data_IF_202600763629
#
_entry.id   IF_202600763629
#
_cell.length_a   1.000
_cell.length_b   1.000
_cell.length_c   1.000
_cell.angle_alpha   90.00
_cell.angle_beta   90.00
_cell.angle_gamma   90.00
#
_symmetry.space_group_name_H-M   'P 1'
#
loop_
_entity.id
_entity.type
_entity.pdbx_description
1 polymer ?
#
# COMPACT_ATOMS: atom_id res chain seq x y z
N UNK A 1 -25.99 -23.15 73.35
CA UNK A 1 -26.25 -21.66 72.66
C UNK A 1 -26.09 -22.46 70.99
N UNK A 2 -26.67 -22.26 70.54
CA UNK A 2 -26.95 -22.59 69.05
C UNK A 2 -26.31 -23.43 67.89
N UNK A 3 -27.24 -24.21 67.21
CA UNK A 3 -27.17 -25.44 66.70
C UNK A 3 -26.48 -24.50 65.18
N UNK A 4 -26.27 -25.08 63.91
CA UNK A 4 -26.22 -25.10 62.39
C UNK A 4 -25.02 -26.01 61.73
N UNK A 5 -25.37 -27.92 61.65
CA UNK A 5 -25.66 -27.84 60.18
C UNK A 5 -25.63 -27.57 59.14
N UNK A 6 -24.34 -27.74 58.27
CA UNK A 6 -24.18 -28.98 57.85
C UNK A 6 -25.08 -28.83 56.25
N UNK A 7 -23.47 -29.38 55.53
CA UNK A 7 -24.07 -29.66 53.94
C UNK A 7 -23.51 -28.55 52.97
N UNK A 8 -22.83 -28.46 51.83
CA UNK A 8 -23.64 -29.11 50.70
C UNK A 8 -22.11 -28.72 49.69
N UNK A 9 -21.30 -29.69 49.53
CA UNK A 9 -20.41 -29.58 47.84
C UNK A 9 -21.82 -29.74 47.12
N UNK A 10 -21.72 -29.02 45.91
CA UNK A 10 -22.26 -29.48 44.79
C UNK A 10 -21.48 -28.30 43.88
N UNK A 11 -21.68 -29.26 42.38
CA UNK A 11 -20.85 -28.59 41.22
C UNK A 11 -21.64 -27.96 40.55
N UNK A 12 -21.06 -27.73 39.18
CA UNK A 12 -21.84 -27.32 37.67
C UNK A 12 -22.36 -25.45 38.13
N UNK A 13 -21.27 -24.67 36.82
CA UNK A 13 -22.22 -24.67 35.91
C UNK A 13 -21.23 -23.64 34.95
N UNK A 14 -21.23 -24.31 33.58
CA UNK A 14 -20.77 -22.99 32.62
C UNK A 14 -21.09 -21.77 32.45
N UNK A 15 -20.48 -20.40 32.39
CA UNK A 15 -21.38 -19.54 32.51
C UNK A 15 -20.41 -18.57 31.75
N UNK A 16 -20.69 -18.43 30.17
CA UNK A 16 -19.90 -17.46 29.03
C UNK A 16 -20.54 -16.04 29.44
N UNK A 17 -19.57 -15.22 29.46
CA UNK A 17 -20.01 -13.98 29.82
C UNK A 17 -19.43 -13.12 28.46
N UNK A 18 -20.60 -13.21 27.80
CA UNK A 18 -20.73 -12.51 26.12
C UNK A 18 -20.58 -11.07 26.81
N UNK A 19 -20.35 -9.91 25.76
CA UNK A 19 -20.67 -8.55 25.87
C UNK A 19 -19.72 -7.17 26.34
N UNK A 20 -19.39 -7.48 24.91
CA UNK A 20 -18.43 -5.40 24.93
C UNK A 20 -18.54 -4.70 23.31
N UNK A 21 -19.82 -5.46 23.21
CA UNK A 21 -20.06 -4.49 21.81
C UNK A 21 -19.90 -3.31 22.00
N UNK A 22 -18.69 -2.34 21.80
CA UNK A 22 -18.75 -0.94 21.73
C UNK A 22 -19.11 -0.33 20.27
N UNK A 23 -20.68 -0.35 20.19
CA UNK A 23 -21.03 0.67 19.21
C UNK A 23 -20.63 1.78 19.72
N UNK A 24 -20.18 2.58 18.55
CA UNK A 24 -19.71 4.26 18.71
C UNK A 24 -20.77 4.16 17.24
N UNK A 25 -21.74 4.78 17.83
CA UNK A 25 -23.17 5.60 16.91
C UNK A 25 -22.88 6.79 17.45
N UNK A 26 -23.22 8.07 16.46
CA UNK A 26 -23.28 9.27 16.78
C UNK A 26 -21.71 9.97 16.08
N UNK A 27 -22.24 10.71 15.28
CA UNK A 27 -23.68 12.00 14.53
C UNK A 27 -23.34 12.31 13.23
N UNK A 28 -24.49 12.69 12.49
CA UNK A 28 -24.80 13.36 11.00
C UNK A 28 -24.36 14.81 11.29
N UNK A 29 -23.74 15.32 10.19
CA UNK A 29 -23.73 16.30 9.45
C UNK A 29 -23.22 16.75 8.13
N UNK A 30 -24.18 17.01 7.44
CA UNK A 30 -24.83 17.65 6.21
C UNK A 30 -24.00 18.73 5.60
N UNK A 31 -23.16 18.84 4.29
CA UNK A 31 -22.67 20.05 4.11
C UNK A 31 -22.35 19.72 2.56
N UNK A 32 -23.62 19.38 1.62
CA UNK A 32 -23.34 19.42 0.08
C UNK A 32 -22.50 20.97 0.18
N UNK A 33 -21.49 20.87 -1.18
CA UNK A 33 -20.92 21.66 -2.33
C UNK A 33 -20.63 21.18 -3.24
N UNK A 34 -21.57 21.44 -4.27
CA UNK A 34 -21.55 21.28 -5.70
C UNK A 34 -20.89 22.85 -6.20
N UNK A 35 -19.48 22.31 -6.76
CA UNK A 35 -18.53 23.13 -7.97
C UNK A 35 -18.39 22.09 -8.85
N UNK A 36 -19.33 22.49 -9.89
CA UNK A 36 -19.01 22.27 -11.53
C UNK A 36 -18.03 23.62 -11.37
N UNK A 37 -16.71 22.59 -12.53
CA UNK A 37 -15.54 23.16 -13.50
C UNK A 37 -15.42 22.31 -14.43
N UNK A 38 -15.46 23.20 -15.62
CA UNK A 38 -15.56 22.63 -16.54
C UNK A 38 -14.47 22.36 -17.31
N UNK A 39 -14.31 21.63 -18.35
CA UNK A 39 -12.91 21.32 -19.40
C UNK A 39 -12.14 22.58 -19.69
N UNK A 40 -10.81 22.39 -19.87
CA UNK A 40 -10.56 22.00 -21.19
C UNK A 40 -9.73 20.87 -21.53
N UNK A 41 -10.22 20.18 -23.15
CA UNK A 41 -9.94 19.70 -24.15
C UNK A 41 -8.56 19.92 -24.52
N UNK A 42 -7.70 18.93 -24.78
CA UNK A 42 -6.16 18.84 -25.83
C UNK A 42 -6.21 17.82 -26.30
N UNK A 43 -6.72 18.01 -27.46
CA UNK A 43 -6.74 16.77 -28.55
C UNK A 43 -5.60 17.19 -29.27
N UNK A 44 -4.61 16.43 -29.43
CA UNK A 44 -3.41 16.33 -30.15
C UNK A 44 -3.49 15.33 -31.01
N UNK A 45 -3.03 16.59 -32.26
CA UNK A 45 -3.77 15.94 -33.57
C UNK A 45 -2.16 15.32 -33.91
N UNK A 46 -2.31 14.32 -34.76
CA UNK A 46 -1.76 13.07 -35.49
C UNK A 46 -1.44 14.14 -36.72
N UNK A 47 0.31 14.31 -37.05
CA UNK A 47 -0.20 14.94 -38.52
C UNK A 47 0.76 14.23 -38.90
N UNK A 48 0.56 12.99 -40.14
CA UNK A 48 1.20 12.09 -41.12
C UNK A 48 1.71 12.99 -41.75
N UNK A 49 3.04 12.95 -42.54
CA UNK A 49 3.65 13.45 -44.07
C UNK A 49 4.12 12.42 -44.61
N UNK A 50 3.26 11.77 -46.27
CA UNK A 50 3.58 11.26 -46.88
C UNK A 50 3.91 11.74 -48.22
N UNK A 51 5.15 11.98 -49.11
CA UNK A 51 5.34 12.01 -50.10
C UNK A 51 6.75 11.69 -50.54
N UNK A 52 7.19 10.50 -51.23
CA UNK A 52 7.40 10.20 -52.31
C UNK A 52 7.88 11.23 -53.58
N UNK A 53 8.86 10.55 -54.62
CA UNK A 53 10.03 10.76 -55.50
C UNK A 53 9.86 11.25 -56.37
N UNK A 54 11.18 11.77 -57.39
CA UNK A 54 11.11 11.45 -58.63
C UNK A 54 12.62 11.66 -58.89
N UNK A 55 13.00 11.35 -59.79
CA UNK A 55 14.66 10.87 -60.64
C UNK A 55 15.28 11.65 -61.35
N UNK A 56 16.50 11.42 -61.82
CA UNK A 56 17.59 12.54 -62.07
C UNK A 56 17.27 12.06 -63.39
N UNK A 57 18.18 13.02 -64.49
CA UNK A 57 20.01 12.54 -65.04
C UNK A 57 20.82 13.32 -65.89
N UNK A 58 21.84 12.66 -65.80
CA UNK A 58 23.53 12.91 -66.60
C UNK A 58 23.93 14.06 -66.87
N UNK A 59 24.94 14.31 -66.65
CA UNK A 59 26.52 14.61 -67.72
C UNK A 59 27.35 15.26 -67.35
N UNK A 60 28.89 14.41 -67.72
CA UNK A 60 30.19 14.64 -68.05
C UNK A 60 30.58 15.85 -67.71
N UNK A 61 32.16 15.67 -67.24
CA UNK A 61 33.20 16.51 -67.82
C UNK A 61 34.40 16.00 -66.75
N UNK A 62 35.95 15.87 -67.69
CA UNK A 62 37.29 15.40 -67.09
C UNK A 62 37.38 16.30 -66.77
N UNK A 63 38.94 16.33 -65.70
CA UNK A 63 39.72 17.30 -65.14
C UNK A 63 40.41 16.43 -64.00
N UNK A 64 41.53 15.50 -63.63
CA UNK A 64 42.81 15.88 -63.41
C UNK A 64 43.17 16.24 -62.43
N UNK A 65 44.32 15.35 -61.42
CA UNK A 65 44.63 15.04 -60.52
C UNK A 65 45.28 16.61 -59.63
N UNK A 66 44.97 16.54 -58.13
CA UNK A 66 45.65 17.29 -57.23
C UNK A 66 45.90 16.37 -55.75
N UNK A 67 47.39 15.99 -55.38
CA UNK A 67 47.34 15.80 -53.94
C UNK A 67 46.19 15.23 -53.13
N UNK A 68 46.44 14.18 -52.55
CA UNK A 68 45.81 13.27 -51.23
C UNK A 68 46.75 13.26 -49.90
N UNK A 69 46.36 14.88 -49.29
CA UNK A 69 46.45 14.63 -47.74
C UNK A 69 46.37 13.73 -46.84
N UNK A 70 47.43 13.12 -46.42
CA UNK A 70 46.62 11.87 -45.55
C UNK A 70 46.12 12.76 -44.41
N UNK A 71 45.32 12.50 -44.51
CA UNK A 71 43.92 12.95 -42.68
C UNK A 71 44.24 11.72 -42.09
N UNK A 72 44.91 11.71 -40.58
CA UNK A 72 44.88 10.91 -39.31
C UNK A 72 43.66 10.64 -38.89
N UNK A 73 43.06 9.98 -39.41
CA UNK A 73 41.92 9.53 -38.83
C UNK A 73 41.96 9.33 -37.13
N UNK A 74 41.11 10.05 -36.15
CA UNK A 74 41.33 10.14 -34.39
C UNK A 74 40.45 9.05 -34.41
N UNK A 75 41.01 7.78 -33.66
CA UNK A 75 40.40 6.73 -33.01
C UNK A 75 38.69 7.46 -32.47
N UNK A 76 37.57 6.84 -32.91
CA UNK A 76 36.17 7.19 -32.43
C UNK A 76 35.74 6.67 -31.00
N UNK A 77 35.76 7.62 -29.75
CA UNK A 77 35.26 6.67 -28.76
C UNK A 77 34.37 5.44 -28.49
N UNK A 78 34.34 4.39 -28.22
CA UNK A 78 33.86 3.16 -27.81
C UNK A 78 32.43 3.62 -27.33
N UNK A 79 31.40 3.34 -27.48
CA UNK A 79 29.52 4.09 -26.42
C UNK A 79 29.97 3.56 -25.39
N UNK A 80 30.40 4.12 -24.24
CA UNK A 80 29.91 3.49 -22.86
C UNK A 80 28.97 2.59 -22.69
N UNK A 81 28.69 1.90 -21.93
CA UNK A 81 27.56 0.54 -21.88
C UNK A 81 26.79 1.70 -21.22
N UNK A 82 25.28 1.41 -21.61
CA UNK A 82 23.72 2.39 -20.69
C UNK A 82 23.81 1.23 -19.45
N UNK A 83 23.60 1.92 -18.30
CA UNK A 83 23.40 1.23 -17.39
C UNK A 83 21.83 0.85 -17.52
N UNK A 84 22.38 -1.05 -17.22
CA UNK A 84 20.79 -1.66 -16.93
C UNK A 84 19.82 -0.86 -15.99
N UNK A 85 19.11 -1.04 -16.41
CA UNK A 85 17.55 -0.77 -15.58
C UNK A 85 17.43 -1.33 -14.73
N UNK A 86 17.72 -0.42 -13.25
CA UNK A 86 17.63 -1.38 -12.21
C UNK A 86 15.85 -2.10 -12.03
N UNK A 87 15.35 -3.19 -11.49
CA UNK A 87 14.36 -3.90 -11.33
C UNK A 87 13.35 -2.91 -10.58
N UNK A 88 12.39 -3.00 -11.38
CA UNK A 88 11.21 -2.21 -11.05
C UNK A 88 10.64 -3.32 -8.88
N UNK A 89 10.63 -2.43 -8.11
CA UNK A 89 10.28 -3.36 -6.95
C UNK A 89 8.28 -3.63 -7.35
N UNK A 90 8.36 -4.85 -7.02
CA UNK A 90 7.35 -5.92 -7.37
C UNK A 90 6.61 -6.21 -6.14
N UNK A 91 5.06 -6.16 -5.70
CA UNK A 91 4.08 -6.10 -5.06
C UNK A 91 3.75 -7.87 -4.87
N UNK A 92 4.05 -8.25 -3.99
CA UNK A 92 3.64 -9.77 -3.98
C UNK A 92 2.26 -10.06 -3.17
N UNK A 93 1.14 -10.63 -3.17
CA UNK A 93 -0.44 -10.97 -2.59
C UNK A 93 -0.62 -11.78 -2.76
N UNK A 94 -0.43 -12.60 -1.34
CA UNK A 94 -0.78 -14.37 -1.35
C UNK A 94 -2.24 -14.04 0.19
N UNK A 95 -3.10 -15.10 -0.26
CA UNK A 95 -4.10 -15.17 0.88
C UNK A 95 -3.56 -15.71 2.16
N UNK A 96 -3.88 -15.26 3.08
CA UNK A 96 -3.25 -15.80 4.40
C UNK A 96 -4.88 -15.89 4.97
N UNK A 97 -4.78 -16.86 6.22
CA UNK A 97 -5.99 -16.97 7.32
C UNK A 97 -5.24 -17.22 8.70
N UNK A 98 -5.46 -16.39 9.32
CA UNK A 98 -5.52 -16.60 11.12
C UNK A 98 -6.36 -15.79 11.09
N UNK A 99 -6.68 -16.22 12.65
CA UNK A 99 -7.40 -15.66 14.09
C UNK A 99 -9.23 -15.62 13.47
N UNK A 100 -9.28 -16.69 12.52
CA UNK A 100 -10.60 -16.90 11.72
C UNK A 100 -10.96 -15.69 10.69
N UNK A 101 -9.85 -14.93 10.18
CA UNK A 101 -10.00 -13.94 9.25
C UNK A 101 -9.72 -14.25 7.98
N UNK A 102 -10.00 -13.70 6.92
CA UNK A 102 -9.27 -13.51 5.52
C UNK A 102 -8.56 -12.73 5.19
N UNK A 103 -7.14 -12.49 5.22
CA UNK A 103 -6.30 -12.03 5.37
C UNK A 103 -5.57 -11.94 3.71
N UNK A 104 -5.01 -10.76 3.31
CA UNK A 104 -4.05 -10.68 2.43
C UNK A 104 -2.72 -10.25 3.26
N UNK A 105 -1.66 -11.63 2.62
CA UNK A 105 -0.27 -11.15 3.23
C UNK A 105 0.42 -10.47 1.87
N UNK A 106 0.89 -9.29 1.82
CA UNK A 106 1.78 -8.75 0.69
C UNK A 106 3.09 -8.46 1.35
N UNK A 107 3.89 -9.23 0.30
CA UNK A 107 5.10 -8.94 0.11
C UNK A 107 6.24 -7.90 -0.57
N UNK A 108 6.75 -7.34 -0.02
CA UNK A 108 7.40 -5.92 -0.98
C UNK A 108 9.07 -5.46 0.23
N UNK A 109 9.28 -4.98 -0.68
CA UNK A 109 11.08 -5.29 -0.82
C UNK A 109 11.13 -3.76 0.05
N UNK A 110 12.34 -3.01 0.88
CA UNK A 110 12.77 -1.47 1.38
C UNK A 110 12.49 -0.99 0.38
N UNK A 111 11.83 0.29 0.49
CA UNK A 111 12.18 1.33 -0.32
C UNK A 111 10.59 2.02 -1.29
N UNK A 112 9.82 0.28 -1.11
CA UNK A 112 8.47 0.10 -1.80
C UNK A 112 7.43 1.59 -1.00
N UNK A 113 7.03 2.16 -2.42
CA UNK A 113 5.86 3.32 -1.38
C UNK A 113 4.74 2.17 -1.99
N UNK A 114 3.78 2.08 -0.49
CA UNK A 114 2.63 1.57 -0.94
C UNK A 114 1.38 2.32 -1.25
N UNK A 115 0.68 1.85 -1.80
CA UNK A 115 -0.42 2.80 -2.54
C UNK A 115 -1.98 2.42 -1.81
N UNK A 116 -2.71 3.13 -1.66
CA UNK A 116 -3.99 2.96 -1.25
C UNK A 116 -5.11 2.57 -2.66
N UNK A 117 -5.27 1.17 -2.66
CA UNK A 117 -5.84 0.33 -3.70
C UNK A 117 -7.30 1.06 -3.80
N UNK A 118 -7.99 1.84 -2.95
CA UNK A 118 -9.30 2.32 -2.55
C UNK A 118 -9.50 3.60 -2.68
N UNK A 119 -10.25 4.82 -2.77
CA UNK A 119 -10.44 5.95 -2.35
C UNK A 119 -10.78 5.94 -0.94
N UNK A 120 -10.75 6.82 -0.10
CA UNK A 120 -11.45 6.93 0.85
C UNK A 120 -10.78 8.19 2.08
N UNK A 121 -11.23 7.82 3.24
CA UNK A 121 -11.03 8.68 4.57
C UNK A 121 -10.14 7.87 5.06
N UNK A 122 -8.97 8.64 5.44
CA UNK A 122 -7.75 7.59 6.34
C UNK A 122 -8.11 7.96 7.74
N UNK A 123 -8.22 6.76 8.87
CA UNK A 123 -8.05 6.64 10.20
C UNK A 123 -6.66 5.98 10.55
N UNK A 124 -5.68 6.44 11.31
CA UNK A 124 -5.03 6.03 12.08
C UNK A 124 -4.91 6.06 13.67
N UNK A 125 -4.93 4.33 13.77
CA UNK A 125 -4.19 4.28 15.03
C UNK A 125 -2.84 3.28 15.22
N UNK A 126 -2.43 3.90 16.33
CA UNK A 126 -1.27 3.24 16.78
C UNK A 126 -1.23 2.50 18.51
N UNK A 127 -0.42 1.06 17.40
CA UNK A 127 -0.66 0.07 19.08
C UNK A 127 0.93 -0.26 19.25
N UNK A 128 1.05 -0.41 20.12
CA UNK A 128 2.04 -1.30 21.36
C UNK A 128 2.02 -2.90 22.14
N UNK A 129 2.72 -3.13 21.76
CA UNK A 129 2.85 -4.53 22.55
C UNK A 129 2.74 -4.49 24.01
N UNK A 130 1.92 -4.02 24.74
CA UNK A 130 2.01 -3.79 26.54
C UNK A 130 1.47 -4.96 27.15
N UNK A 131 2.55 -5.37 27.91
CA UNK A 131 2.19 -7.20 28.71
C UNK A 131 1.76 -8.04 27.67
N UNK A 132 2.19 -8.23 26.94
CA UNK A 132 1.82 -9.16 25.82
C UNK A 132 0.75 -8.92 24.96
N UNK A 133 0.31 -7.96 25.06
CA UNK A 133 -1.33 -7.65 24.45
C UNK A 133 -1.09 -5.83 23.83
N UNK A 134 -1.63 -6.13 22.70
CA UNK A 134 -1.44 -4.87 21.64
C UNK A 134 -2.95 -3.98 22.45
N UNK A 135 -2.65 -2.79 22.79
CA UNK A 135 -2.98 -1.58 23.62
C UNK A 135 -2.66 -0.21 22.46
N UNK A 136 -3.76 0.30 22.19
CA UNK A 136 -3.74 1.82 21.46
C UNK A 136 -3.93 3.18 22.82
N UNK A 137 -3.69 3.93 22.44
CA UNK A 137 -3.53 5.25 23.11
C UNK A 137 -2.65 5.47 24.50
N UNK A 138 -1.64 4.48 24.32
CA UNK A 138 -0.06 4.53 25.11
C UNK A 138 0.79 5.10 23.81
N UNK A 139 1.84 5.49 24.73
CA UNK A 139 2.72 6.10 24.11
C UNK A 139 4.01 6.11 25.18
N UNK A 140 4.57 5.22 25.57
CA UNK A 140 5.56 4.44 25.81
C UNK A 140 6.68 4.41 25.00
N UNK A 141 7.76 5.53 25.15
CA UNK A 141 8.96 5.37 24.57
C UNK A 141 9.83 4.10 24.04
N UNK A 142 9.70 3.46 24.94
CA UNK A 142 10.64 2.64 24.97
C UNK A 142 10.12 1.08 24.33
N UNK A 143 8.80 1.41 23.41
CA UNK A 143 8.07 0.29 23.04
C UNK A 143 7.66 0.63 21.71
N UNK A 144 8.09 -0.28 20.18
CA UNK A 144 7.39 -0.33 19.20
C UNK A 144 6.53 0.34 18.25
N UNK A 145 5.98 1.43 18.31
CA UNK A 145 4.58 1.93 17.53
C UNK A 145 4.34 1.34 16.34
N UNK A 146 3.26 0.50 16.09
CA UNK A 146 2.78 -0.07 15.03
C UNK A 146 1.20 0.64 14.70
N UNK A 147 1.03 1.26 13.00
CA UNK A 147 0.02 1.82 13.26
C UNK A 147 -0.55 1.01 11.96
N UNK A 148 -1.62 1.24 12.60
CA UNK A 148 -3.08 0.47 11.78
C UNK A 148 -3.51 1.42 11.19
N UNK A 149 -3.64 1.43 9.58
CA UNK A 149 -4.23 2.24 8.89
C UNK A 149 -5.50 1.96 8.25
N UNK A 150 -6.44 2.36 8.55
CA UNK A 150 -8.02 2.36 7.89
C UNK A 150 -7.87 3.16 7.03
N UNK A 151 -8.54 2.91 5.43
CA UNK A 151 -9.23 3.70 4.39
C UNK A 151 -10.60 2.99 4.42
N UNK A 152 -11.30 4.05 4.58
CA UNK A 152 -13.01 3.72 4.33
C UNK A 152 -13.35 4.77 3.34
N UNK A 153 -14.07 4.00 2.36
CA UNK A 153 -15.38 4.10 1.48
C UNK A 153 -16.77 4.01 1.84
N UNK A 154 -17.43 4.25 0.97
CA UNK A 154 -18.92 4.19 1.12
C UNK A 154 -19.00 2.92 1.44
N UNK A 155 -18.51 2.17 0.27
CA UNK A 155 -19.24 0.36 0.37
C UNK A 155 -18.05 -0.61 1.21
N UNK A 156 -17.05 0.18 1.79
CA UNK A 156 -16.08 -1.05 2.48
C UNK A 156 -14.85 -0.41 3.49
N UNK A 157 -14.25 -0.91 3.89
CA UNK A 157 -13.24 -0.25 5.27
C UNK A 157 -12.06 -1.50 4.35
N UNK A 158 -11.02 -0.94 4.73
CA UNK A 158 -9.66 -1.64 4.44
C UNK A 158 -8.98 -1.75 5.81
N UNK A 159 -8.57 -2.35 6.80
CA UNK A 159 -7.37 -2.25 7.78
C UNK A 159 -5.70 -3.01 6.91
N UNK A 160 -4.97 -2.25 7.03
CA UNK A 160 -3.94 -2.39 6.06
C UNK A 160 -2.94 -1.84 7.83
N UNK A 161 -1.83 -2.80 7.99
CA UNK A 161 -1.12 -3.60 9.57
C UNK A 161 -0.13 -3.25 8.93
N UNK A 162 0.76 -2.42 8.54
CA UNK A 162 3.00 -2.77 8.30
C UNK A 162 3.33 -2.70 9.53
N UNK A 163 4.44 -2.80 9.53
CA UNK A 163 5.87 -3.37 10.40
C UNK A 163 5.57 -1.73 11.61
N UNK A 164 6.55 -1.71 12.30
CA UNK A 164 6.58 -0.33 12.95
C UNK A 164 7.45 0.94 12.46
N UNK A 165 6.60 1.85 13.44
CA UNK A 165 6.49 3.14 12.68
C UNK A 165 8.29 3.68 12.82
N UNK A 166 8.51 4.32 12.16
CA UNK A 166 9.80 4.97 11.70
C UNK A 166 11.33 3.97 12.24
N UNK A 167 10.70 2.96 12.27
CA UNK A 167 11.72 1.91 11.85
C UNK A 167 11.43 1.24 10.92
N UNK A 168 10.47 0.22 10.34
CA UNK A 168 9.81 -0.54 8.97
C UNK A 168 9.05 0.59 8.04
N UNK A 169 8.56 1.05 8.64
CA UNK A 169 7.64 1.66 8.02
C UNK A 169 7.31 3.49 8.12
N UNK A 170 7.47 4.65 6.93
CA UNK A 170 7.77 6.03 7.18
C UNK A 170 6.19 6.44 6.95
N UNK A 171 5.17 6.80 7.15
CA UNK A 171 4.13 7.82 6.70
C UNK A 171 3.75 8.68 5.86
N UNK A 172 3.22 8.64 4.99
CA UNK A 172 2.88 9.70 4.16
C UNK A 172 2.00 10.49 4.18
N UNK A 173 0.53 9.67 4.63
CA UNK A 173 -0.62 10.21 5.47
C UNK A 173 -0.83 10.51 6.94
N UNK A 174 -2.03 11.18 7.19
CA UNK A 174 -2.17 11.46 8.33
C UNK A 174 -3.87 10.92 8.56
N UNK A 175 -3.77 10.81 10.11
CA UNK A 175 -5.68 10.24 10.65
C UNK A 175 -6.31 11.62 10.00
N UNK A 176 -7.44 11.19 9.52
CA UNK A 176 -8.37 12.45 8.95
C UNK A 176 -8.34 12.30 7.33
N UNK A 177 -6.85 12.74 6.39
CA UNK A 177 -6.40 12.69 5.39
C UNK A 177 -7.40 11.72 4.54
N UNK A 178 -7.82 12.81 3.21
CA UNK A 178 -8.42 12.00 2.11
C UNK A 178 -7.56 11.87 0.77
N UNK A 179 -7.63 10.70 0.65
CA UNK A 179 -6.95 9.65 -0.36
C UNK A 179 -7.55 9.41 -1.35
N UNK A 180 -6.84 9.41 -2.56
CA UNK A 180 -7.32 8.75 -3.93
C UNK A 180 -6.65 7.32 -4.19
N UNK A 181 -7.51 6.31 -5.18
CA UNK A 181 -7.17 5.42 -5.75
C UNK A 181 -5.39 5.43 -6.59
N UNK A 182 -4.76 5.05 -5.99
CA UNK A 182 -3.11 4.92 -6.05
C UNK A 182 -2.47 6.31 -5.34
N UNK A 183 -2.87 7.09 -3.99
CA UNK A 183 -2.18 7.51 -3.66
C UNK A 183 -1.16 6.86 -2.69
N UNK A 184 -0.23 7.60 -2.39
CA UNK A 184 0.74 6.98 -1.38
C UNK A 184 -0.15 6.60 0.09
N UNK A 185 0.25 5.85 1.09
CA UNK A 185 0.20 5.79 1.90
C UNK A 185 1.39 5.63 3.35
N UNK A 186 2.49 4.69 2.71
CA UNK A 186 3.49 5.08 3.55
C UNK A 186 4.54 4.50 2.59
N UNK A 187 5.93 4.13 3.33
CA UNK A 187 7.43 3.67 2.64
C UNK A 187 7.43 2.76 3.08
N UNK A 188 8.46 1.72 2.68
CA UNK A 188 8.66 0.42 3.74
C UNK A 188 10.04 1.60 3.82
N UNK A 189 11.19 1.38 5.19
CA UNK A 189 12.27 1.50 5.32
C UNK A 189 13.21 0.38 5.25
N UNK A 190 12.77 -0.88 5.73
CA UNK A 190 13.04 -2.11 5.53
C UNK A 190 12.50 -2.92 5.07
N UNK A 191 13.28 -4.26 5.11
CA UNK A 191 12.35 -5.52 4.91
C UNK A 191 11.33 -6.31 6.38
N UNK A 192 11.35 -5.15 6.87
CA UNK A 192 11.17 -5.69 8.39
C UNK A 192 9.48 -6.16 7.99
N UNK A 193 9.33 -7.29 9.02
CA UNK A 193 7.72 -7.65 9.06
C UNK A 193 6.55 -7.10 9.80
N UNK A 194 5.18 -6.97 8.98
CA UNK A 194 4.12 -6.47 9.66
C UNK A 194 3.98 -6.49 11.27
N UNK A 195 3.72 -5.74 11.86
CA UNK A 195 2.91 -5.86 13.28
C UNK A 195 2.10 -7.12 13.40
N UNK A 196 1.59 -7.86 12.46
CA UNK A 196 1.14 -8.77 13.04
C UNK A 196 1.66 -10.27 13.55
N UNK A 197 3.08 -10.16 13.29
CA UNK A 197 4.28 -11.10 13.47
C UNK A 197 4.39 -10.71 15.19
N UNK A 198 4.51 -9.30 15.22
CA UNK A 198 4.50 -9.38 16.80
C UNK A 198 3.29 -9.48 17.93
N UNK A 199 2.59 -9.42 16.98
CA UNK A 199 1.25 -9.46 18.04
C UNK A 199 0.31 -11.38 17.87
N UNK A 200 0.35 -11.68 16.86
CA UNK A 200 -0.46 -13.02 16.49
C UNK A 200 0.16 -13.76 16.07
N UNK A 201 0.92 -14.00 14.57
CA UNK A 201 1.58 -15.01 14.02
C UNK A 201 3.27 -14.78 14.38
N UNK A 202 4.28 -15.43 14.99
CA UNK A 202 5.56 -14.99 14.98
C UNK A 202 6.65 -15.47 13.52
N UNK A 203 5.51 -16.69 12.47
CA UNK A 203 5.74 -17.04 11.43
C UNK A 203 5.52 -16.08 10.53
N UNK A 204 4.64 -15.29 10.18
CA UNK A 204 4.08 -14.29 9.08
C UNK A 204 5.42 -13.54 8.66
N UNK A 205 6.02 -13.91 7.59
CA UNK A 205 6.86 -13.00 7.03
C UNK A 205 6.71 -11.83 5.79
N UNK A 206 5.13 -11.49 6.00
CA UNK A 206 4.47 -10.29 4.96
C UNK A 206 4.97 -8.94 5.75
N UNK A 207 5.49 -8.02 4.81
CA UNK A 207 5.70 -6.97 5.38
C UNK A 207 4.55 -6.08 6.11
N UNK A 208 2.74 -6.55 5.23
CA UNK A 208 1.55 -6.24 5.37
C UNK A 208 0.75 -7.24 5.31
N UNK A 209 0.03 -7.11 6.54
CA UNK A 209 -1.54 -7.48 6.88
C UNK A 209 -2.36 -6.81 6.79
N UNK A 210 -3.37 -7.51 5.23
CA UNK A 210 -4.28 -6.65 5.14
C UNK A 210 -5.82 -7.57 5.34
N UNK A 211 -6.89 -6.57 5.70
CA UNK A 211 -7.92 -7.06 5.84
C UNK A 211 -9.19 -6.26 5.17
N UNK A 212 -10.00 -6.93 4.64
CA UNK A 212 -11.45 -5.34 4.28
C UNK A 212 -12.52 -6.08 4.91
N UNK A 213 -13.86 -5.24 5.35
CA UNK A 213 -14.84 -5.35 5.31
C UNK A 213 -15.71 -4.69 4.30
N UNK A 214 -16.98 -5.24 4.01
CA UNK A 214 -17.89 -4.37 3.44
C UNK A 214 -18.74 -3.86 3.99
N UNK A 215 -19.21 -2.36 4.15
CA UNK A 215 -19.74 -1.24 4.42
C UNK A 215 -21.17 -1.07 3.42
N UNK A 216 -22.42 -0.67 4.63
CA UNK A 216 -22.21 -0.87 5.71
C UNK A 216 -22.60 -2.14 6.66
N UNK A 217 -22.85 -2.99 6.07
CA UNK A 217 -22.64 -4.48 6.81
C UNK A 217 -21.53 -5.31 7.28
N UNK A 218 -20.67 -4.31 7.70
CA UNK A 218 -19.64 -5.09 8.53
C UNK A 218 -18.73 -6.36 8.34
N UNK A 219 -19.36 -6.74 6.87
CA UNK A 219 -19.25 -8.49 6.65
C UNK A 219 -17.96 -8.24 5.85
N UNK A 220 -17.08 -9.42 6.74
CA UNK A 220 -15.92 -9.67 6.13
C UNK A 220 -15.83 -9.82 4.91
N UNK A 221 -14.69 -9.72 3.68
CA UNK A 221 -14.39 -9.90 2.08
C UNK A 221 -13.01 -10.27 1.62
N UNK A 222 -13.05 -10.52 1.42
CA UNK A 222 -11.27 -11.50 0.67
C UNK A 222 -11.13 -9.87 -0.44
N UNK A 223 -9.68 -9.78 0.77
CA UNK A 223 -8.86 -8.60 0.79
C UNK A 223 -8.50 -9.38 -0.59
N UNK A 224 -7.65 -10.46 -0.90
CA UNK A 224 -6.78 -10.50 -2.11
C UNK A 224 -7.34 -9.82 -3.02
N UNK A 225 -8.57 -9.58 -3.85
CA UNK A 225 -8.86 -9.54 -5.11
C UNK A 225 -8.55 -7.28 -5.26
N UNK A 226 -8.25 -7.07 -3.44
CA UNK A 226 -8.40 -5.57 -4.01
C UNK A 226 -6.76 -4.74 -4.11
N UNK A 227 -5.74 -5.61 -3.90
CA UNK A 227 -4.28 -5.32 -3.92
C UNK A 227 -4.03 -6.38 -5.01
N UNK A 228 -4.34 -7.07 -5.96
CA UNK A 228 -3.91 -7.59 -7.23
C UNK A 228 -4.80 -6.32 -8.20
N UNK A 229 -3.54 -5.65 -9.03
CA UNK A 229 -3.75 -4.55 -10.34
C UNK A 229 -2.79 -5.15 -10.97
#
# INVERSE_FOLDING_TARGET
MRRDDDVRDLGLTFGSATLGIGIGLIVLSAGFWVSAMTLPSNTVVASRATAAATLAPISGATARATSVAATSATPQPSPTPRPSPTPVPTLGVTAYQDQNLRLAALTMPAGYTFTSPIAGRVAIVLYQLVDGAPRSGIDDPDLPQFPYIFVRSSDRELKIRPGALDKDVKLLVKDGDLVGTGQALFTTLTDGPSSWKTFYDANVRAQVIASAVALPSGNEVDPVPVFRR
#
